data_IF_129035098666
#
_entry.id   IF_129035098666
#
_cell.length_a   1.000
_cell.length_b   1.000
_cell.length_c   1.000
_cell.angle_alpha   90.00
_cell.angle_beta   90.00
_cell.angle_gamma   90.00
#
_symmetry.space_group_name_H-M   'P 1'
#
loop_
_entity.id
_entity.type
_entity.pdbx_description
1 polymer ?
#
# COMPACT_ATOMS: atom_id res chain seq x y z
N UNK A 1 26.91 8.82 29.50
CA UNK A 1 26.72 7.33 29.22
C UNK A 1 25.52 7.44 28.10
N UNK A 2 26.28 7.03 27.09
CA UNK A 2 25.48 6.59 25.88
C UNK A 2 23.94 5.04 25.72
N UNK A 3 22.93 5.79 25.63
CA UNK A 3 21.95 4.74 25.76
C UNK A 3 22.44 3.50 24.48
N UNK A 4 22.90 2.38 25.01
CA UNK A 4 22.87 1.48 24.16
C UNK A 4 21.77 1.23 23.18
N UNK A 5 21.53 1.50 21.71
CA UNK A 5 20.73 1.38 21.11
C UNK A 5 20.46 -0.61 21.05
N UNK A 6 19.16 -1.34 21.56
CA UNK A 6 18.84 -2.72 21.28
C UNK A 6 18.81 -2.74 19.60
N UNK A 7 19.53 -4.07 19.17
CA UNK A 7 19.36 -3.78 17.50
C UNK A 7 17.35 -4.00 17.31
N UNK A 8 17.89 -3.68 16.23
CA UNK A 8 16.34 -2.98 16.10
C UNK A 8 15.89 -4.89 15.73
N UNK A 9 14.74 -5.39 16.43
CA UNK A 9 14.18 -6.84 16.01
C UNK A 9 13.68 -6.71 14.48
N UNK A 10 14.05 -7.35 13.45
CA UNK A 10 13.33 -7.65 12.45
C UNK A 10 12.37 -8.22 12.49
N UNK A 11 10.86 -7.68 12.24
CA UNK A 11 9.80 -7.92 12.30
C UNK A 11 9.79 -9.15 10.98
N UNK A 12 8.90 -9.80 11.62
CA UNK A 12 8.25 -11.34 10.77
C UNK A 12 7.82 -11.04 9.19
N UNK A 13 7.96 -11.83 8.39
CA UNK A 13 6.89 -11.24 7.22
C UNK A 13 5.67 -11.27 7.08
N UNK A 14 5.21 -10.02 6.66
CA UNK A 14 3.90 -9.47 6.62
C UNK A 14 3.17 -9.41 5.49
N UNK A 15 2.05 -9.92 5.34
CA UNK A 15 0.77 -10.07 4.08
C UNK A 15 0.22 -8.98 3.75
N UNK A 16 0.40 -8.34 2.58
CA UNK A 16 -0.41 -6.70 2.12
C UNK A 16 -2.05 -7.55 1.76
N UNK A 17 -2.94 -6.60 2.26
CA UNK A 17 -4.38 -6.89 1.64
C UNK A 17 -4.86 -5.21 1.44
N UNK A 18 -4.97 -5.19 0.03
CA UNK A 18 -5.60 -4.34 -0.60
C UNK A 18 -7.26 -3.99 -0.77
N UNK A 19 -8.36 -3.49 -0.09
CA UNK A 19 -9.49 -3.48 -0.15
C UNK A 19 -9.69 -2.60 -0.93
N UNK A 20 -10.68 -3.35 -2.55
CA UNK A 20 -10.62 -2.54 -3.60
C UNK A 20 -12.32 -2.52 -4.25
N UNK A 21 -12.85 -3.23 -3.16
CA UNK A 21 -14.64 -3.36 -3.46
C UNK A 21 -15.12 -2.13 -2.97
N UNK A 22 -15.42 -0.97 -3.00
CA UNK A 22 -16.02 0.33 -2.45
C UNK A 22 -16.64 0.87 -4.14
N UNK A 23 -17.68 1.26 -4.09
CA UNK A 23 -18.77 1.95 -5.28
C UNK A 23 -18.59 3.37 -5.60
N UNK A 24 -17.36 3.97 -4.77
CA UNK A 24 -16.64 5.31 -5.63
C UNK A 24 -17.98 6.01 -5.67
N UNK A 25 -19.49 6.30 -4.70
CA UNK A 25 -20.56 7.24 -5.09
C UNK A 25 -19.95 8.70 -4.83
N UNK A 26 -19.37 8.87 -4.02
CA UNK A 26 -18.43 10.53 -3.62
C UNK A 26 -18.08 10.76 -5.07
N UNK A 27 -17.48 9.77 -5.74
CA UNK A 27 -16.68 10.64 -6.97
C UNK A 27 -17.25 10.24 -8.61
N UNK A 28 -18.80 10.09 -8.10
CA UNK A 28 -19.55 9.89 -9.39
C UNK A 28 -19.98 8.18 -9.44
N UNK A 29 -19.07 7.59 -8.98
CA UNK A 29 -19.69 5.77 -9.13
C UNK A 29 -18.10 4.96 -9.72
N UNK A 30 -18.26 4.17 -10.07
CA UNK A 30 -17.50 3.07 -10.70
C UNK A 30 -15.84 2.72 -9.74
N UNK A 31 -15.62 2.03 -10.48
CA UNK A 31 -14.07 1.29 -9.64
C UNK A 31 -12.89 2.81 -9.86
N UNK A 32 -13.00 3.27 -8.65
CA UNK A 32 -11.52 4.07 -8.23
C UNK A 32 -10.38 4.02 -8.64
N UNK A 33 -10.25 2.43 -8.34
CA UNK A 33 -9.05 1.88 -8.48
C UNK A 33 -8.59 2.19 -9.36
N UNK A 34 -9.30 1.64 -10.70
CA UNK A 34 -8.72 1.48 -12.10
C UNK A 34 -8.43 3.14 -12.88
N UNK A 35 -9.21 3.95 -11.88
CA UNK A 35 -9.02 5.41 -12.98
C UNK A 35 -7.19 5.92 -12.86
N UNK A 36 -7.21 6.84 -14.23
CA UNK A 36 -6.16 7.24 -14.36
C UNK A 36 -5.92 7.82 -13.21
N UNK A 37 -4.32 8.05 -12.78
CA UNK A 37 -3.82 8.81 -11.85
C UNK A 37 -2.18 8.73 -12.14
N UNK A 38 -1.43 9.69 -11.78
CA UNK A 38 -0.18 9.80 -12.41
C UNK A 38 0.79 8.90 -13.58
N UNK A 39 -0.09 9.03 -14.23
CA UNK A 39 -0.19 7.95 -15.91
C UNK A 39 -0.12 6.09 -15.62
N UNK A 40 -0.41 6.07 -14.50
CA UNK A 40 -0.78 4.67 -14.31
C UNK A 40 -2.37 4.83 -13.91
N UNK A 41 -2.42 3.21 -12.95
CA UNK A 41 -4.03 3.72 -12.45
C UNK A 41 -3.66 4.00 -10.98
N UNK A 42 -5.11 4.29 -10.20
CA UNK A 42 -4.88 4.36 -8.66
C UNK A 42 -4.05 3.00 -8.28
N UNK A 43 -4.35 2.09 -9.14
CA UNK A 43 -4.17 0.70 -7.92
C UNK A 43 -2.89 0.26 -8.32
N UNK A 44 -2.34 0.59 -9.19
CA UNK A 44 -0.89 0.83 -9.79
C UNK A 44 0.10 1.01 -9.12
N UNK A 45 -0.27 2.23 -8.50
CA UNK A 45 0.27 3.31 -7.80
C UNK A 45 0.32 2.88 -6.25
N UNK A 46 -0.65 2.26 -6.03
CA UNK A 46 -0.24 1.86 -4.56
C UNK A 46 0.66 0.51 -4.66
N UNK A 47 -0.03 -0.67 -5.46
CA UNK A 47 1.20 -1.77 -5.61
C UNK A 47 2.39 -1.59 -5.22
N UNK A 48 2.53 -0.33 -6.00
CA UNK A 48 4.28 -0.07 -6.30
C UNK A 48 4.94 0.48 -4.99
N UNK A 49 4.11 1.07 -4.12
CA UNK A 49 4.61 1.79 -3.23
C UNK A 49 4.42 0.56 -2.01
N UNK A 50 3.70 -0.54 -2.13
CA UNK A 50 3.28 -1.56 -1.03
C UNK A 50 4.37 -2.29 -1.01
N UNK A 51 4.80 -2.87 -2.55
CA UNK A 51 5.76 -4.03 -2.70
C UNK A 51 7.31 -4.16 -2.00
N UNK A 52 7.94 -3.12 -1.44
CA UNK A 52 9.08 -2.97 -0.76
C UNK A 52 8.34 -3.04 1.04
N UNK A 53 7.37 -2.99 1.36
CA UNK A 53 6.76 -3.43 2.93
C UNK A 53 6.31 -4.71 2.53
N UNK A 54 6.26 -5.79 2.00
CA UNK A 54 5.82 -6.77 1.78
C UNK A 54 6.58 -7.86 1.18
N UNK A 55 7.00 -9.04 1.45
CA UNK A 55 7.27 -9.70 0.91
C UNK A 55 7.01 -10.70 -0.02
N UNK A 56 7.61 -10.99 -1.10
CA UNK A 56 7.21 -11.58 -2.47
C UNK A 56 7.45 -13.33 -1.58
#
# INVERSE_FOLDING_TARGET
>A
MAKRREPATVSPPVVGVLLAGGQSRRMGGGDKTLRPFAGATLLAQVVERMRPQVRR
#
